data_IF_922689724664
#
_entry.id   IF_922689724664
#
_cell.length_a   1.000
_cell.length_b   1.000
_cell.length_c   1.000
_cell.angle_alpha   90.00
_cell.angle_beta   90.00
_cell.angle_gamma   90.00
#
_symmetry.space_group_name_H-M   'P 1'
#
loop_
_entity.id
_entity.type
_entity.pdbx_description
1 polymer ?
#
# COMPACT_ATOMS: atom_id res chain seq x y z
N UNK A 1 28.63 8.62 -27.42
CA UNK A 1 27.40 9.65 -26.89
C UNK A 1 26.29 8.67 -26.62
N UNK A 2 26.44 8.88 -24.75
CA UNK A 2 25.37 8.62 -24.11
C UNK A 2 24.06 8.93 -24.15
N UNK A 3 22.85 8.58 -24.74
CA UNK A 3 21.21 9.42 -24.75
C UNK A 3 21.03 9.41 -23.18
N UNK A 4 20.89 10.78 -23.01
CA UNK A 4 19.80 11.04 -21.77
C UNK A 4 18.40 10.85 -21.99
N UNK A 5 17.46 9.87 -21.66
CA UNK A 5 15.84 10.25 -21.91
C UNK A 5 15.55 11.21 -20.72
N UNK A 6 14.67 11.65 -20.89
CA UNK A 6 13.75 12.73 -20.54
C UNK A 6 13.14 12.30 -19.27
N UNK A 7 12.92 10.95 -19.12
CA UNK A 7 12.43 10.87 -17.59
C UNK A 7 13.94 10.78 -16.53
N UNK A 8 14.53 10.83 -16.97
CA UNK A 8 15.77 10.95 -16.14
C UNK A 8 16.38 12.86 -15.46
N UNK A 9 15.68 13.42 -16.05
CA UNK A 9 15.19 14.67 -15.36
C UNK A 9 14.33 14.94 -14.68
N UNK A 10 15.23 15.15 -13.71
CA UNK A 10 14.74 15.34 -11.83
C UNK A 10 13.71 16.69 -11.52
N UNK A 11 12.72 17.11 -12.73
CA UNK A 11 11.97 18.63 -12.11
C UNK A 11 10.37 18.01 -12.60
N UNK A 12 9.62 17.09 -12.88
CA UNK A 12 8.64 16.69 -13.26
C UNK A 12 7.74 16.41 -11.88
N UNK A 13 8.68 15.53 -10.89
CA UNK A 13 8.41 14.85 -9.65
C UNK A 13 8.43 16.13 -8.55
N UNK A 14 9.08 16.92 -8.48
CA UNK A 14 9.28 17.71 -7.53
C UNK A 14 7.89 18.70 -7.25
N UNK A 15 7.09 18.65 -8.31
CA UNK A 15 6.15 19.50 -8.11
C UNK A 15 4.31 19.10 -8.31
N UNK A 16 4.82 17.62 -8.01
CA UNK A 16 3.36 17.70 -8.31
C UNK A 16 2.58 17.44 -6.81
N UNK A 17 1.49 18.06 -6.76
CA UNK A 17 0.27 18.38 -5.76
C UNK A 17 -0.11 16.99 -5.33
N UNK A 18 0.19 16.85 -4.38
CA UNK A 18 -0.82 15.72 -3.55
C UNK A 18 -1.94 15.51 -3.92
N UNK A 19 -2.23 14.06 -4.17
CA UNK A 19 -4.02 14.00 -4.78
C UNK A 19 -4.29 14.19 -3.24
N UNK A 20 -5.81 14.24 -3.38
CA UNK A 20 -6.25 13.89 -1.64
C UNK A 20 -6.72 12.57 -1.61
N UNK A 21 -6.71 11.46 -2.58
CA UNK A 21 -6.77 9.96 -2.54
C UNK A 21 -4.94 9.93 -1.63
N UNK A 22 -4.12 10.53 -2.02
CA UNK A 22 -2.85 10.50 -1.26
C UNK A 22 -2.40 10.71 0.00
N UNK A 23 -3.16 12.04 0.58
CA UNK A 23 -3.42 12.39 1.35
C UNK A 23 -3.73 11.69 2.67
N UNK A 24 -4.84 11.39 2.37
CA UNK A 24 -6.00 10.33 2.92
C UNK A 24 -5.14 9.04 3.47
N UNK A 25 -4.24 8.83 2.22
CA UNK A 25 -3.75 7.45 2.73
C UNK A 25 -2.66 7.94 3.80
N UNK A 26 -1.98 8.56 3.68
CA UNK A 26 -1.15 9.47 4.69
C UNK A 26 -1.67 9.47 5.91
N UNK A 27 -3.13 10.01 6.01
CA UNK A 27 -3.59 9.85 7.24
C UNK A 27 -3.86 8.60 8.00
N UNK A 28 -4.66 7.84 6.75
CA UNK A 28 -4.65 6.67 7.66
C UNK A 28 -3.79 5.93 7.92
N UNK A 29 -2.55 6.14 7.69
CA UNK A 29 -1.65 4.92 7.80
C UNK A 29 -0.95 5.65 9.22
N UNK A 30 -1.58 6.88 9.66
CA UNK A 30 -1.17 7.40 11.01
C UNK A 30 -2.58 7.09 12.40
N UNK A 31 -3.26 6.55 11.92
CA UNK A 31 -4.95 6.54 12.59
C UNK A 31 -5.05 5.30 12.68
N UNK A 32 -5.01 4.37 11.63
CA UNK A 32 -5.13 2.56 11.56
C UNK A 32 -3.57 2.23 12.20
N UNK A 33 -4.51 1.60 13.60
CA UNK A 33 -3.55 0.73 14.03
C UNK A 33 -3.11 -1.05 13.49
N UNK A 34 -2.40 -0.48 12.25
CA UNK A 34 -2.09 -1.94 11.80
C UNK A 34 -1.09 -3.35 12.22
N UNK A 35 -0.27 -2.76 13.19
CA UNK A 35 -0.24 -4.05 14.21
C UNK A 35 -1.07 -4.68 15.08
N UNK A 36 -1.60 -4.11 15.91
CA UNK A 36 -2.78 -4.86 16.69
C UNK A 36 -3.65 -5.79 15.60
N UNK A 37 -4.67 -4.39 14.13
CA UNK A 37 -4.61 -5.44 13.31
C UNK A 37 -4.69 -6.58 13.10
N UNK A 38 -3.73 -6.46 12.32
CA UNK A 38 -2.74 -7.80 11.78
C UNK A 38 -2.66 -8.82 13.02
N UNK A 39 -2.41 -8.55 13.75
CA UNK A 39 -2.17 -9.78 14.91
C UNK A 39 -3.37 -10.43 15.43
N UNK A 40 -4.13 -9.77 15.98
CA UNK A 40 -5.81 -10.01 15.79
C UNK A 40 -6.14 -10.77 14.60
N UNK A 41 -5.29 -10.53 13.59
CA UNK A 41 -6.39 -11.61 11.78
C UNK A 41 -5.24 -12.63 11.61
N UNK A 42 -3.94 -12.50 12.37
CA UNK A 42 -3.21 -13.49 11.79
C UNK A 42 -3.26 -15.19 12.41
N UNK A 43 -4.06 -15.36 13.69
CA UNK A 43 -4.80 -16.45 14.07
C UNK A 43 -5.63 -17.19 12.96
N UNK A 44 -6.43 -15.93 12.14
CA UNK A 44 -7.71 -16.48 11.27
C UNK A 44 -7.13 -16.64 10.01
N UNK A 45 -5.76 -16.18 9.59
CA UNK A 45 -5.33 -16.00 8.23
C UNK A 45 -4.94 -17.50 7.99
N UNK A 46 -4.83 -17.54 6.82
CA UNK A 46 -4.25 -18.84 6.17
C UNK A 46 -2.75 -18.84 6.19
N UNK A 47 -2.20 -20.45 6.44
CA UNK A 47 -0.94 -20.37 6.85
C UNK A 47 -0.08 -21.26 5.25
N UNK A 48 0.83 -20.94 4.83
CA UNK A 48 1.56 -21.17 3.58
C UNK A 48 0.92 -22.85 3.83
N UNK A 49 0.24 -23.37 3.00
CA UNK A 49 0.40 -24.90 2.19
C UNK A 49 1.16 -25.13 0.59
N UNK A 50 0.91 -26.63 0.61
CA UNK A 50 1.30 -26.57 -0.86
C UNK A 50 0.79 -26.13 -2.06
N UNK A 51 0.56 -24.81 -2.13
CA UNK A 51 0.14 -24.12 -2.81
C UNK A 51 0.15 -22.95 -3.28
N UNK A 52 0.10 -21.98 -4.04
CA UNK A 52 0.30 -20.62 -3.91
C UNK A 52 0.84 -19.70 -2.52
N UNK A 53 1.93 -19.39 -2.24
CA UNK A 53 2.17 -18.68 -0.91
C UNK A 53 1.11 -17.19 -1.03
N UNK A 54 0.24 -17.22 -0.17
CA UNK A 54 -0.58 -16.33 0.73
C UNK A 54 -0.06 -15.32 0.95
N UNK A 55 -0.90 -14.07 0.38
CA UNK A 55 -0.03 -12.91 0.60
C UNK A 55 0.13 -12.13 2.46
N UNK A 56 1.04 -12.03 2.88
CA UNK A 56 1.26 -11.95 3.86
C UNK A 56 0.34 -11.22 4.40
N UNK A 57 -0.30 -10.87 5.79
CA UNK A 57 -1.70 -10.66 6.26
C UNK A 57 -1.55 -9.32 6.35
N UNK A 58 -0.48 -8.38 6.99
CA UNK A 58 -0.47 -6.85 7.14
C UNK A 58 -0.58 -6.53 5.38
N UNK A 59 -0.23 -7.04 4.34
CA UNK A 59 -0.40 -6.65 3.12
C UNK A 59 -1.91 -6.55 2.71
N UNK A 60 -2.30 -7.82 2.85
CA UNK A 60 -4.03 -8.04 2.29
C UNK A 60 -5.07 -7.07 3.19
N UNK A 61 -4.76 -6.89 4.43
CA UNK A 61 -5.97 -6.20 5.41
C UNK A 61 -5.50 -4.62 4.61
N UNK A 62 -4.55 -4.02 4.31
CA UNK A 62 -4.25 -3.10 3.80
C UNK A 62 -4.98 -3.03 2.56
N UNK A 63 -5.05 -3.61 1.41
CA UNK A 63 -5.59 -3.97 0.35
C UNK A 63 -7.11 -4.22 0.43
N UNK A 64 -7.64 -4.48 1.39
CA UNK A 64 -9.22 -4.66 1.80
C UNK A 64 -9.65 -3.21 2.24
N UNK A 65 -8.93 -3.16 3.29
CA UNK A 65 -9.22 -1.04 3.59
C UNK A 65 -8.98 -0.15 2.53
N UNK A 66 -7.91 -0.41 1.82
CA UNK A 66 -7.66 0.18 0.36
C UNK A 66 -9.66 0.41 -0.42
N UNK A 67 -9.52 -1.11 -0.75
CA UNK A 67 -11.44 -1.41 -1.30
C UNK A 67 -12.48 -0.66 -0.71
N UNK A 68 -12.95 -0.80 0.57
CA UNK A 68 -13.57 -0.51 1.47
C UNK A 68 -13.51 1.20 1.68
N UNK A 69 -12.30 1.70 1.49
CA UNK A 69 -12.25 3.18 1.78
C UNK A 69 -12.35 4.00 0.24
N UNK A 70 -12.19 3.15 -1.27
CA UNK A 70 -12.23 3.38 -2.06
C UNK A 70 -13.54 3.07 -2.93
N UNK A 71 -14.22 2.53 -1.81
CA UNK A 71 -15.32 1.70 -3.01
C UNK A 71 -14.91 0.88 -4.02
N UNK A 72 -13.91 -0.09 -4.15
CA UNK A 72 -13.31 -0.40 -5.50
C UNK A 72 -13.78 -1.68 -5.40
#
# INVERSE_FOLDING_TARGET
MKQRTLAMMTGFEQYTRKTRRAIFLEEMEQVVPWGELSALVEPHYSKPGKGRRPVGVERMLRIYFLQQWFNL
#
